data_IF_974655467144
#
_entry.id   IF_974655467144
#
_cell.length_a   1.000
_cell.length_b   1.000
_cell.length_c   1.000
_cell.angle_alpha   90.00
_cell.angle_beta   90.00
_cell.angle_gamma   90.00
#
_symmetry.space_group_name_H-M   'P 1'
#
loop_
_entity.id
_entity.type
_entity.pdbx_description
1 polymer ?
#
# COMPACT_ATOMS: atom_id res chain seq x y z
N UNK A 1 16.95 0.83 -4.05
CA UNK A 1 15.37 0.97 -4.91
C UNK A 1 15.22 2.53 -4.43
N UNK A 2 14.66 2.98 -5.60
CA UNK A 2 14.20 4.27 -5.16
C UNK A 2 13.45 4.49 -5.68
N UNK A 3 12.04 5.09 -4.88
CA UNK A 3 11.07 5.69 -5.16
C UNK A 3 10.49 6.94 -5.62
N UNK A 4 10.30 7.13 -6.67
CA UNK A 4 9.73 8.20 -6.97
C UNK A 4 8.37 8.89 -6.22
N UNK A 5 8.48 9.73 -5.32
CA UNK A 5 7.68 10.62 -4.69
C UNK A 5 6.75 11.80 -5.41
N UNK A 6 5.79 12.08 -5.64
CA UNK A 6 5.20 12.89 -6.30
C UNK A 6 5.68 14.57 -6.15
N UNK A 7 6.42 14.64 -4.66
CA UNK A 7 6.45 15.65 -3.77
C UNK A 7 7.61 15.91 -3.89
N UNK A 8 8.16 14.65 -3.04
CA UNK A 8 9.68 14.94 -3.04
C UNK A 8 10.85 14.27 -3.78
N UNK A 9 10.15 13.76 -5.15
CA UNK A 9 11.04 13.38 -6.16
C UNK A 9 11.58 12.37 -5.84
N UNK A 10 12.55 11.51 -6.51
CA UNK A 10 13.08 10.05 -6.22
C UNK A 10 13.88 10.41 -4.70
N UNK A 11 13.75 9.17 -4.29
CA UNK A 11 14.07 8.76 -2.48
C UNK A 11 14.47 7.64 -2.12
N UNK A 12 15.04 7.59 -1.07
CA UNK A 12 15.50 6.52 -1.06
C UNK A 12 14.75 5.39 -0.02
N UNK A 13 14.60 4.15 -0.46
CA UNK A 13 13.44 3.57 -0.32
C UNK A 13 13.31 3.34 1.51
N UNK A 14 14.52 3.27 2.11
CA UNK A 14 14.56 3.54 3.74
C UNK A 14 13.75 5.01 4.63
N UNK A 15 13.19 5.99 3.69
CA UNK A 15 12.34 7.04 4.05
C UNK A 15 11.03 6.50 4.17
N UNK A 16 10.72 5.16 3.29
CA UNK A 16 9.31 4.89 2.98
C UNK A 16 8.82 3.69 4.15
N UNK A 17 7.76 3.48 5.13
CA UNK A 17 7.24 2.52 5.52
C UNK A 17 6.25 1.67 4.50
N UNK A 18 7.15 0.22 4.27
CA UNK A 18 6.25 -0.46 3.38
C UNK A 18 4.90 -1.22 4.20
N UNK A 19 3.77 -1.11 3.51
CA UNK A 19 2.29 -1.77 4.55
C UNK A 19 1.62 -2.52 3.45
N UNK A 20 2.05 -3.08 2.23
CA UNK A 20 1.53 -4.47 1.61
C UNK A 20 0.79 -3.92 0.34
N UNK A 21 0.32 -5.29 0.02
CA UNK A 21 -0.85 -4.75 -1.47
C UNK A 21 -2.03 -3.37 -1.11
N UNK A 22 -1.38 -2.60 -2.37
CA UNK A 22 -2.24 -1.22 -2.25
C UNK A 22 -4.04 -1.44 -2.35
N UNK A 23 -4.49 -2.66 -2.27
CA UNK A 23 -6.25 -3.34 -2.01
C UNK A 23 -6.44 -3.08 -0.79
N UNK A 24 -5.40 -2.65 0.45
CA UNK A 24 -5.98 -1.95 1.73
C UNK A 24 -6.81 -0.76 1.76
N UNK A 25 -6.36 0.32 0.44
CA UNK A 25 -6.97 1.00 0.83
C UNK A 25 -8.56 1.43 0.49
N UNK A 26 -9.30 0.36 -0.09
CA UNK A 26 -10.23 -0.26 -0.62
C UNK A 26 -11.01 -1.00 0.78
N UNK A 27 -11.03 -0.53 1.97
CA UNK A 27 -11.79 -0.93 3.40
C UNK A 27 -13.48 -0.86 2.41
N UNK A 28 -13.74 -2.21 2.90
CA UNK A 28 -15.19 -2.27 2.86
C UNK A 28 -15.80 -1.07 3.58
N UNK A 29 -17.15 -1.62 3.77
CA UNK A 29 -18.03 -0.53 3.98
C UNK A 29 -18.58 -1.24 5.63
N UNK A 30 -18.48 -0.55 6.55
CA UNK A 30 -18.77 -1.14 8.36
C UNK A 30 -20.15 -1.70 8.59
N UNK A 31 -21.21 -1.51 7.04
CA UNK A 31 -22.49 -2.54 7.18
C UNK A 31 -21.80 -4.15 5.85
N UNK A 32 -20.60 -3.97 5.87
CA UNK A 32 -20.80 -4.88 4.81
C UNK A 32 -20.32 -6.53 5.38
N UNK A 33 -20.74 -7.73 4.63
CA UNK A 33 -21.18 -8.92 5.43
C UNK A 33 -19.47 -9.23 5.79
N UNK A 34 -19.59 -10.33 6.77
CA UNK A 34 -18.23 -10.64 7.29
C UNK A 34 -17.94 -11.42 6.45
N UNK A 35 -17.67 -11.91 5.49
CA UNK A 35 -17.64 -12.95 4.36
C UNK A 35 -16.74 -11.52 3.90
N UNK A 36 -16.88 -10.56 3.20
CA UNK A 36 -16.67 -9.52 2.85
C UNK A 36 -15.33 -8.99 4.09
N UNK A 37 -15.48 -9.14 4.91
CA UNK A 37 -14.72 -8.64 6.27
C UNK A 37 -13.86 -9.64 6.17
N UNK A 38 -13.76 -10.88 6.78
CA UNK A 38 -12.76 -11.71 6.18
C UNK A 38 -11.55 -11.98 5.51
N UNK A 39 -12.07 -11.33 4.13
CA UNK A 39 -11.54 -11.90 2.85
C UNK A 39 -10.43 -10.18 2.60
N UNK A 40 -10.91 -9.10 3.52
CA UNK A 40 -10.12 -7.91 3.46
C UNK A 40 -9.50 -7.51 4.47
N UNK A 41 -9.67 -8.49 5.63
CA UNK A 41 -8.45 -8.46 6.86
C UNK A 41 -7.56 -9.73 6.28
N UNK A 42 -7.74 -10.78 5.55
CA UNK A 42 -6.78 -11.90 5.75
C UNK A 42 -6.24 -12.63 4.16
N UNK A 43 -6.97 -12.12 3.24
CA UNK A 43 -6.25 -12.30 1.94
C UNK A 43 -5.76 -11.42 1.34
N UNK A 44 -4.89 -11.93 0.60
CA UNK A 44 -4.26 -10.71 -0.33
C UNK A 44 -3.51 -11.59 -1.56
N UNK A 45 -3.56 -10.98 -3.01
CA UNK A 45 -2.60 -11.31 -3.94
C UNK A 45 -1.27 -11.47 -3.71
N UNK A 46 -0.67 -12.73 -4.17
CA UNK A 46 1.20 -12.41 -3.93
C UNK A 46 1.00 -13.78 -5.36
N UNK A 47 1.18 -12.99 -6.54
CA UNK A 47 1.85 -12.69 -7.88
C UNK A 47 3.44 -13.42 -7.60
N UNK A 48 3.86 -14.09 -8.24
CA UNK A 48 5.25 -14.10 -8.73
C UNK A 48 5.52 -12.94 -9.43
N UNK A 49 5.05 -12.05 -9.71
CA UNK A 49 5.63 -10.89 -10.17
C UNK A 49 5.43 -9.48 -10.16
N UNK A 50 4.91 -8.37 -11.23
CA UNK A 50 4.79 -7.02 -10.40
C UNK A 50 3.25 -7.37 -9.92
N UNK A 51 3.69 -6.67 -8.73
CA UNK A 51 2.89 -6.11 -7.30
C UNK A 51 2.27 -4.46 -7.39
N UNK A 52 1.41 -4.09 -6.90
CA UNK A 52 0.85 -2.93 -6.45
C UNK A 52 0.76 -3.10 -4.75
N UNK A 53 1.65 -2.29 -4.45
CA UNK A 53 2.13 -1.94 -2.88
C UNK A 53 1.76 -0.25 -2.97
N UNK A 54 1.64 -0.69 -1.16
CA UNK A 54 0.97 0.90 -0.62
C UNK A 54 2.28 1.10 0.58
N UNK A 55 3.05 2.31 0.19
CA UNK A 55 4.16 2.85 1.11
C UNK A 55 3.80 4.06 1.42
N UNK A 56 4.52 4.27 2.68
CA UNK A 56 4.29 5.77 3.11
C UNK A 56 5.56 6.18 3.92
N UNK A 57 5.39 7.66 2.91
CA UNK A 57 6.85 8.86 2.88
C UNK A 57 6.79 9.13 4.44
N UNK A 58 7.38 8.19 5.32
CA UNK A 58 7.39 8.48 6.81
C UNK A 58 8.50 9.49 7.47
N UNK A 59 9.52 9.71 6.41
CA UNK A 59 10.97 10.39 7.02
C UNK A 59 10.69 11.80 5.71
N UNK A 60 9.62 11.86 5.32
CA UNK A 60 9.21 12.79 4.39
C UNK A 60 7.51 13.76 3.87
N UNK A 61 7.02 13.51 3.08
CA UNK A 61 5.81 13.99 2.94
C UNK A 61 5.23 13.85 3.51
N UNK A 62 4.56 11.93 4.66
CA UNK A 62 3.79 11.96 5.06
C UNK A 62 2.79 11.36 4.16
N UNK A 63 2.94 11.05 3.20
CA UNK A 63 2.04 11.20 1.99
C UNK A 63 1.50 9.27 1.71
N UNK A 64 1.01 9.00 0.97
CA UNK A 64 0.62 7.37 0.76
C UNK A 64 0.82 6.89 -0.61
N UNK A 65 1.52 6.74 -0.67
CA UNK A 65 2.00 6.33 -2.15
C UNK A 65 1.72 4.44 -2.66
N UNK A 66 0.78 4.17 -4.17
CA UNK A 66 0.87 3.16 -4.99
C UNK A 66 2.13 3.07 -5.62
N UNK A 67 2.86 1.91 -5.28
CA UNK A 67 3.98 1.69 -6.10
C UNK A 67 3.91 0.39 -6.60
N UNK A 68 4.53 -0.24 -7.91
CA UNK A 68 4.56 -0.82 -9.24
C UNK A 68 6.00 -1.56 -9.12
#
# INVERSE_FOLDING_TARGET
MRIPCPTCGDRDRREFYYVGDAQIINRPSPEASEDTWDDYLHNRDNPAGVTKDLWYHENGCNSWLVVT
#
